data_IF_119241028831
#
_entry.id   IF_119241028831
#
_cell.length_a   1.000
_cell.length_b   1.000
_cell.length_c   1.000
_cell.angle_alpha   90.00
_cell.angle_beta   90.00
_cell.angle_gamma   90.00
#
_symmetry.space_group_name_H-M   'P 1'
#
loop_
_entity.id
_entity.type
_entity.pdbx_description
1 polymer ?
#
# COMPACT_ATOMS: atom_id res chain seq x y z
N UNK A 1 -11.30 -21.22 -28.92
CA UNK A 1 -11.03 -20.31 -29.81
C UNK A 1 -10.12 -19.03 -28.72
N UNK A 2 -8.76 -19.27 -29.21
CA UNK A 2 -7.85 -18.12 -28.62
C UNK A 2 -7.53 -16.59 -28.63
N UNK A 3 -7.97 -15.79 -27.89
CA UNK A 3 -8.07 -14.55 -28.32
C UNK A 3 -6.52 -13.44 -27.90
N UNK A 4 -5.67 -13.08 -28.91
CA UNK A 4 -4.37 -12.96 -28.62
C UNK A 4 -4.67 -11.25 -28.69
N UNK A 5 -3.80 -10.22 -28.06
CA UNK A 5 -4.00 -9.00 -28.28
C UNK A 5 -2.21 -8.72 -27.59
N UNK A 6 -1.64 -7.37 -28.25
CA UNK A 6 -0.57 -6.82 -27.88
C UNK A 6 -0.61 -5.91 -26.39
N UNK A 7 0.32 -6.04 -25.49
CA UNK A 7 0.67 -5.49 -24.24
C UNK A 7 0.99 -4.23 -24.88
N UNK A 8 0.44 -3.18 -24.52
CA UNK A 8 0.55 -1.70 -24.51
C UNK A 8 1.02 -0.78 -23.46
N UNK A 9 1.22 0.09 -23.30
CA UNK A 9 1.46 1.37 -22.55
C UNK A 9 1.47 1.03 -21.10
N UNK A 10 0.32 1.67 -20.31
CA UNK A 10 0.84 1.00 -18.84
C UNK A 10 0.98 -0.18 -18.03
N UNK A 11 0.07 -1.27 -19.28
CA UNK A 11 0.38 -3.05 -19.06
C UNK A 11 1.82 -3.34 -19.36
N UNK A 12 2.40 -2.84 -20.17
CA UNK A 12 3.35 -3.19 -20.70
C UNK A 12 4.46 -2.36 -19.76
N UNK A 13 4.33 -1.39 -19.15
CA UNK A 13 5.37 -0.98 -18.03
C UNK A 13 4.93 -1.71 -16.85
N UNK A 14 4.06 -1.89 -16.01
CA UNK A 14 3.75 -3.13 -15.54
C UNK A 14 4.33 -4.35 -15.03
N UNK A 15 4.32 -4.34 -16.55
CA UNK A 15 4.70 -5.95 -16.39
C UNK A 15 6.18 -6.24 -16.46
N UNK A 16 6.86 -4.95 -17.58
CA UNK A 16 7.97 -4.82 -16.92
C UNK A 16 8.84 -4.40 -15.48
N UNK A 17 8.58 -3.99 -15.04
CA UNK A 17 8.77 -3.39 -13.77
C UNK A 17 8.51 -4.96 -12.65
N UNK A 18 7.61 -5.12 -12.61
CA UNK A 18 7.08 -6.17 -11.86
C UNK A 18 7.92 -7.65 -12.12
N UNK A 19 8.26 -7.87 -13.48
CA UNK A 19 9.27 -8.50 -13.97
C UNK A 19 10.96 -8.51 -13.58
N UNK A 20 11.22 -7.61 -13.51
CA UNK A 20 12.46 -7.05 -12.58
C UNK A 20 12.40 -7.05 -11.27
N UNK A 21 11.26 -6.61 -10.78
CA UNK A 21 11.15 -6.85 -9.22
C UNK A 21 11.22 -8.43 -8.91
N UNK A 22 10.89 -9.67 -9.16
CA UNK A 22 10.76 -11.09 -9.38
C UNK A 22 12.56 -11.40 -9.93
N UNK A 23 13.20 -11.24 -10.27
CA UNK A 23 14.33 -10.96 -10.12
C UNK A 23 15.35 -10.51 -9.72
N UNK A 24 15.37 -9.46 -9.59
CA UNK A 24 16.45 -8.94 -8.87
C UNK A 24 16.25 -8.98 -7.15
N UNK A 25 14.74 -9.17 -6.73
CA UNK A 25 14.51 -9.10 -5.26
C UNK A 25 14.28 -11.05 -4.76
N UNK A 26 14.53 -11.57 -3.86
CA UNK A 26 14.65 -12.87 -3.52
C UNK A 26 13.26 -12.75 -2.45
N UNK A 27 12.27 -12.75 -2.64
CA UNK A 27 10.98 -12.41 -1.85
C UNK A 27 11.04 -13.81 -0.68
N UNK A 28 10.76 -13.49 0.44
CA UNK A 28 10.56 -14.51 0.93
C UNK A 28 9.02 -14.02 2.31
N UNK A 29 7.79 -15.05 1.77
CA UNK A 29 7.00 -14.61 2.57
C UNK A 29 6.43 -15.09 4.35
N UNK A 30 6.37 -14.56 4.99
CA UNK A 30 5.50 -14.72 6.19
C UNK A 30 4.74 -14.20 6.11
N UNK A 31 3.75 -15.48 6.84
CA UNK A 31 2.30 -15.50 6.62
C UNK A 31 2.06 -16.07 8.58
N UNK A 32 0.58 -15.05 9.35
CA UNK A 32 0.74 -15.51 10.42
C UNK A 32 -0.85 -14.81 10.31
N UNK A 33 -1.64 -15.68 11.57
CA UNK A 33 -2.45 -14.92 12.12
C UNK A 33 -2.40 -13.91 13.11
N UNK A 34 -3.31 -12.86 13.34
CA UNK A 34 -3.38 -12.22 14.59
C UNK A 34 -4.86 -12.33 15.06
N UNK A 35 -4.99 -11.84 16.04
CA UNK A 35 -6.55 -12.09 17.27
C UNK A 35 -6.86 -10.56 16.97
N UNK A 36 -7.77 -10.10 16.24
CA UNK A 36 -8.53 -8.78 15.64
C UNK A 36 -9.88 -8.44 16.37
N UNK A 37 -10.22 -9.06 17.43
CA UNK A 37 -11.86 -8.44 18.34
C UNK A 37 -11.83 -7.42 19.30
N UNK A 38 -9.75 -6.97 19.74
CA UNK A 38 -9.69 -5.38 19.71
C UNK A 38 -10.05 -4.55 18.84
N UNK A 39 -9.60 -4.47 17.40
CA UNK A 39 -9.35 -3.79 16.55
C UNK A 39 -11.07 -3.82 15.96
N UNK A 40 -11.45 -4.80 15.71
CA UNK A 40 -12.78 -4.33 15.06
C UNK A 40 -13.73 -3.90 16.43
N UNK A 41 -13.99 -4.33 16.85
CA UNK A 41 -14.83 -3.44 18.43
C UNK A 41 -14.37 -2.36 18.45
N UNK A 42 -12.83 -1.51 17.80
CA UNK A 42 -12.51 -0.23 17.79
C UNK A 42 -13.66 0.22 16.67
N UNK A 43 -13.50 -0.34 15.67
CA UNK A 43 -13.61 -0.06 14.16
C UNK A 43 -15.06 0.04 14.24
N UNK A 44 -15.74 -0.93 14.48
CA UNK A 44 -17.33 -1.26 14.84
C UNK A 44 -18.00 -0.08 15.68
N UNK A 45 -17.33 0.77 16.88
CA UNK A 45 -17.81 1.45 17.18
C UNK A 45 -17.73 3.30 16.67
N UNK A 46 -16.55 3.37 16.11
CA UNK A 46 -16.24 4.57 15.36
C UNK A 46 -17.42 4.81 14.01
N UNK A 47 -17.34 3.13 13.39
CA UNK A 47 -18.58 3.43 11.90
C UNK A 47 -19.66 3.54 12.91
N UNK A 48 -20.31 3.10 14.01
CA UNK A 48 -21.45 3.39 14.49
C UNK A 48 -21.87 4.94 14.63
N UNK A 49 -20.70 5.56 15.31
CA UNK A 49 -20.79 6.94 15.90
C UNK A 49 -20.52 8.03 14.75
N UNK A 50 -20.14 7.46 13.59
CA UNK A 50 -19.21 8.20 12.87
C UNK A 50 -20.07 8.14 11.41
N UNK A 51 -20.30 6.86 10.97
CA UNK A 51 -20.78 6.34 9.90
C UNK A 51 -19.55 6.82 8.58
N UNK A 52 -20.16 6.99 7.71
CA UNK A 52 -19.23 7.38 6.64
C UNK A 52 -18.20 8.05 6.60
N UNK A 53 -17.62 8.84 7.58
CA UNK A 53 -16.61 9.51 8.26
C UNK A 53 -15.78 8.44 9.07
N UNK A 54 -15.71 7.47 9.46
CA UNK A 54 -15.55 6.66 10.18
C UNK A 54 -13.96 6.10 9.39
N UNK A 55 -12.82 6.03 10.38
CA UNK A 55 -11.75 5.87 9.44
C UNK A 55 -12.05 4.01 8.87
N UNK A 56 -11.21 3.34 7.87
CA UNK A 56 -11.55 2.47 7.44
C UNK A 56 -10.17 1.26 8.26
N UNK A 57 -10.77 0.10 7.80
CA UNK A 57 -9.59 -0.94 8.70
C UNK A 57 -8.40 -0.71 7.86
N UNK A 58 -8.06 -0.30 7.08
CA UNK A 58 -6.71 -0.32 6.00
C UNK A 58 -5.93 1.39 7.17
N UNK A 59 -6.88 2.67 6.65
CA UNK A 59 -5.85 3.54 7.80
C UNK A 59 -5.93 3.27 8.85
N UNK A 60 -6.55 2.42 9.55
CA UNK A 60 -6.15 1.74 11.09
C UNK A 60 -4.89 1.25 10.84
N UNK A 61 -4.68 0.02 10.20
CA UNK A 61 -3.41 -1.00 10.16
C UNK A 61 -2.28 0.56 9.48
N UNK A 62 -2.66 0.81 8.73
CA UNK A 62 -1.40 1.65 8.35
C UNK A 62 -0.87 3.28 8.83
N UNK A 63 -1.86 3.15 10.01
CA UNK A 63 -1.26 4.20 11.29
C UNK A 63 -0.23 3.49 11.92
N UNK A 64 -1.34 2.04 12.51
CA UNK A 64 -0.38 1.10 13.36
C UNK A 64 1.39 0.81 12.42
N UNK A 65 1.32 0.51 11.10
CA UNK A 65 2.49 0.04 10.52
C UNK A 65 3.45 1.36 10.51
N UNK A 66 2.57 2.43 10.28
CA UNK A 66 3.71 3.74 10.50
C UNK A 66 4.44 3.80 11.68
N UNK A 67 3.46 4.18 12.78
CA UNK A 67 4.11 3.62 14.26
C UNK A 67 5.14 2.75 14.59
N UNK A 68 5.04 1.50 14.17
CA UNK A 68 5.68 0.55 14.11
C UNK A 68 6.95 0.52 13.32
N UNK A 69 7.42 1.47 12.16
CA UNK A 69 8.50 1.31 11.18
C UNK A 69 9.27 2.68 11.79
N UNK A 70 8.58 3.68 12.19
CA UNK A 70 8.92 4.39 12.95
C UNK A 70 10.25 4.24 14.24
N UNK A 71 9.97 2.79 14.80
CA UNK A 71 10.57 2.61 15.75
C UNK A 71 11.32 1.57 15.34
N UNK A 72 11.26 1.00 13.79
CA UNK A 72 12.04 0.13 13.67
C UNK A 72 12.63 0.40 11.95
N UNK A 73 13.42 1.04 12.48
CA UNK A 73 13.94 1.78 11.35
C UNK A 73 14.51 0.98 9.80
N UNK A 74 15.13 -0.12 10.17
CA UNK A 74 15.60 -1.00 9.05
C UNK A 74 15.29 -1.86 8.38
N UNK A 75 13.09 -1.74 8.51
CA UNK A 75 12.08 -2.18 7.42
C UNK A 75 11.61 -0.50 7.06
N UNK A 76 12.24 0.60 7.31
CA UNK A 76 11.74 1.66 6.56
C UNK A 76 12.82 2.16 5.77
N UNK A 77 13.25 1.10 4.52
CA UNK A 77 14.57 1.58 3.92
C UNK A 77 13.88 1.22 2.45
N UNK A 78 15.17 1.55 1.46
CA UNK A 78 14.83 0.81 0.07
C UNK A 78 16.59 0.81 -0.26
N UNK A 79 16.56 0.01 -1.23
CA UNK A 79 17.85 -0.40 -2.14
C UNK A 79 17.88 0.36 -3.52
N UNK A 80 18.87 0.86 -3.55
CA UNK A 80 19.15 1.64 -4.40
C UNK A 80 20.93 0.90 -5.06
N UNK A 81 20.90 0.11 -6.47
CA UNK A 81 22.14 -0.27 -6.35
C UNK A 81 22.86 -1.21 -5.58
N UNK A 82 23.89 -0.68 -4.85
CA UNK A 82 24.85 -1.43 -3.91
C UNK A 82 24.48 -1.03 -2.56
N UNK A 83 23.20 -0.27 -1.95
CA UNK A 83 23.11 0.91 -1.49
C UNK A 83 21.79 0.91 -0.51
N UNK A 84 21.80 0.38 0.54
CA UNK A 84 20.74 -0.08 1.74
C UNK A 84 20.21 1.73 1.80
N UNK A 85 19.31 2.09 1.73
CA UNK A 85 19.04 3.88 2.06
C UNK A 85 17.72 3.89 3.44
N UNK A 86 18.28 3.91 4.42
CA UNK A 86 17.41 4.10 5.65
C UNK A 86 16.59 5.07 5.83
N UNK A 87 15.15 5.37 5.49
CA UNK A 87 14.31 6.41 5.78
C UNK A 87 14.19 7.19 6.94
N UNK A 88 14.04 8.11 7.10
CA UNK A 88 13.55 9.07 8.59
C UNK A 88 12.13 9.15 8.55
N UNK A 89 11.65 9.48 7.29
CA UNK A 89 10.31 9.97 7.23
C UNK A 89 9.48 8.56 7.16
N UNK A 90 8.20 8.37 7.43
CA UNK A 90 7.10 7.13 7.27
C UNK A 90 6.36 7.04 5.91
N UNK A 91 6.83 6.55 4.56
CA UNK A 91 5.93 7.04 3.47
C UNK A 91 5.63 5.58 3.36
N UNK A 92 3.74 5.55 3.22
CA UNK A 92 3.43 4.17 2.57
C UNK A 92 2.58 4.06 1.59
N UNK A 93 2.70 3.54 0.72
CA UNK A 93 1.97 3.24 -0.35
C UNK A 93 0.64 2.15 0.01
N UNK A 94 -0.55 2.84 -0.51
CA UNK A 94 -1.48 1.95 -0.34
C UNK A 94 -1.77 1.26 -1.98
N UNK A 95 -1.92 0.28 -2.41
CA UNK A 95 -2.36 -0.41 -3.47
C UNK A 95 -4.26 -0.45 -3.80
N UNK A 96 -4.39 0.02 -5.10
CA UNK A 96 -5.78 0.43 -5.02
C UNK A 96 -5.78 0.42 -6.80
N UNK A 97 -7.09 -0.87 -6.65
CA UNK A 97 -7.38 -1.13 -7.36
C UNK A 97 -8.55 -0.54 -8.12
N UNK A 98 -8.06 -0.68 -9.99
CA UNK A 98 -8.98 0.18 -10.83
C UNK A 98 -9.20 -0.14 -12.05
N UNK A 99 -10.15 0.37 -12.45
CA UNK A 99 -10.35 0.08 -13.65
C UNK A 99 -9.35 0.09 -14.96
N UNK A 100 -7.98 1.04 -14.78
CA UNK A 100 -7.13 1.30 -15.51
C UNK A 100 -6.33 0.08 -15.01
N UNK A 101 -6.19 -0.25 -14.03
CA UNK A 101 -4.88 -1.33 -13.26
C UNK A 101 -4.55 -0.83 -12.33
N UNK A 102 -3.58 -1.73 -11.35
CA UNK A 102 -3.60 -1.36 -10.19
C UNK A 102 -2.38 -0.05 -9.86
N UNK A 103 -2.82 1.46 -9.12
CA UNK A 103 -1.79 1.67 -8.65
C UNK A 103 -1.23 1.87 -7.45
N UNK A 104 -0.41 2.66 -6.92
CA UNK A 104 0.39 2.40 -5.08
C UNK A 104 0.46 3.96 -4.88
N UNK A 105 -0.82 4.82 -4.77
CA UNK A 105 -0.77 5.89 -3.66
C UNK A 105 0.33 5.66 -2.97
N UNK A 106 1.01 6.70 -2.43
CA UNK A 106 1.87 7.26 -1.13
C UNK A 106 1.32 8.34 -0.57
N UNK A 107 0.88 7.43 0.65
CA UNK A 107 0.86 8.69 1.54
C UNK A 107 2.06 9.16 2.27
N UNK A 108 2.24 10.32 2.84
CA UNK A 108 4.02 10.55 3.24
C UNK A 108 3.56 10.79 4.96
N UNK A 109 4.67 10.92 5.69
CA UNK A 109 4.67 10.98 7.11
C UNK A 109 3.64 10.72 8.01
N UNK A 110 3.16 9.10 7.51
CA UNK A 110 2.34 8.60 8.65
C UNK A 110 2.61 8.46 9.72
N UNK A 111 3.44 8.12 10.28
CA UNK A 111 3.99 8.42 11.70
C UNK A 111 3.34 9.62 12.24
N UNK A 112 3.43 11.19 11.91
CA UNK A 112 2.72 12.43 12.04
C UNK A 112 1.35 12.40 11.49
N UNK A 113 0.81 11.45 11.42
CA UNK A 113 -0.70 11.65 10.92
C UNK A 113 -1.45 10.84 12.15
N UNK A 114 -2.70 11.74 12.39
CA UNK A 114 -3.49 10.48 12.98
C UNK A 114 -4.43 10.09 12.45
N UNK A 115 -5.18 8.96 12.06
CA UNK A 115 -6.01 8.01 11.67
C UNK A 115 -7.24 8.46 10.82
N UNK A 116 -7.54 9.81 11.51
CA UNK A 116 -8.41 10.46 10.46
C UNK A 116 -7.81 11.12 9.38
N UNK A 117 -6.70 11.74 9.44
CA UNK A 117 -5.81 12.02 8.28
C UNK A 117 -5.23 11.47 7.32
N UNK A 118 -5.00 10.00 8.06
CA UNK A 118 -4.76 8.90 6.74
C UNK A 118 -5.78 8.63 5.93
N UNK A 119 -7.19 8.39 6.68
CA UNK A 119 -8.33 8.29 6.31
C UNK A 119 -8.97 9.45 4.81
N UNK A 120 -8.37 10.45 5.10
CA UNK A 120 -8.72 11.42 4.35
C UNK A 120 -7.60 11.56 3.34
N UNK A 121 -6.60 11.35 3.33
CA UNK A 121 -5.55 11.62 2.60
C UNK A 121 -6.00 10.21 1.52
N UNK A 122 -6.16 8.76 1.92
CA UNK A 122 -6.32 7.36 1.07
C UNK A 122 -7.76 8.40 0.38
N UNK A 123 -8.92 8.23 0.94
CA UNK A 123 -9.92 8.42 0.14
C UNK A 123 -9.48 9.68 -1.02
N UNK A 124 -8.94 10.69 -0.64
CA UNK A 124 -8.03 11.18 -1.71
C UNK A 124 -7.77 10.80 -3.19
N UNK A 125 -6.80 10.02 -2.89
CA UNK A 125 -5.70 9.01 -3.53
C UNK A 125 -6.42 8.33 -4.46
N UNK A 126 -7.84 7.70 -3.82
CA UNK A 126 -8.19 6.76 -4.32
C UNK A 126 -8.95 7.10 -5.53
N UNK A 127 -9.90 8.27 -4.92
CA UNK A 127 -10.48 9.27 -5.82
C UNK A 127 -9.84 9.50 -7.03
N UNK A 128 -8.29 9.87 -6.74
CA UNK A 128 -7.78 10.37 -8.39
C UNK A 128 -7.29 9.22 -8.74
N UNK A 129 -6.59 8.46 -7.99
CA UNK A 129 -6.39 6.59 -9.08
C UNK A 129 -7.97 6.64 -10.00
N UNK A 130 -9.19 6.39 -9.38
CA UNK A 130 -9.64 5.88 -10.18
C UNK A 130 -10.04 6.28 -11.35
N UNK A 131 -10.24 8.23 -11.32
CA UNK A 131 -10.11 9.35 -12.34
C UNK A 131 -9.44 9.76 -12.95
N UNK A 132 -8.21 8.84 -12.82
CA UNK A 132 -6.85 8.58 -13.27
C UNK A 132 -5.88 10.02 -13.26
N UNK A 133 -6.54 10.67 -12.49
CA UNK A 133 -5.91 12.27 -12.27
C UNK A 133 -4.60 12.39 -11.62
N UNK A 134 -4.09 11.17 -10.95
CA UNK A 134 -2.99 10.80 -9.81
C UNK A 134 -2.08 11.55 -10.56
N UNK A 135 -1.19 11.65 -9.90
CA UNK A 135 0.41 12.58 -10.10
C UNK A 135 1.40 11.52 -9.69
N UNK A 136 2.84 11.81 -10.58
CA UNK A 136 4.00 10.63 -10.45
C UNK A 136 4.41 11.03 -8.85
N UNK A 137 4.13 12.40 -8.20
CA UNK A 137 4.70 12.25 -6.77
C UNK A 137 3.80 11.97 -5.97
N UNK A 138 3.17 11.62 -6.31
CA UNK A 138 1.55 11.01 -5.34
C UNK A 138 1.93 9.12 -5.68
N UNK A 139 3.21 8.79 -6.57
CA UNK A 139 3.60 7.73 -6.56
C UNK A 139 4.78 6.94 -6.09
N UNK A 140 5.34 7.86 -5.45
CA UNK A 140 6.90 7.67 -5.30
C UNK A 140 7.07 8.21 -3.76
N UNK A 141 8.67 7.73 -3.39
CA UNK A 141 9.16 7.70 -2.48
C UNK A 141 8.15 7.30 -1.16
N UNK A 142 7.92 6.42 -1.39
CA UNK A 142 7.55 5.40 -0.03
C UNK A 142 8.84 3.89 0.05
N UNK A 143 8.76 3.59 1.01
CA UNK A 143 9.63 2.51 1.44
C UNK A 143 8.58 1.28 1.99
N UNK A 144 7.72 1.04 1.54
CA UNK A 144 6.68 0.17 2.27
C UNK A 144 5.49 0.21 1.72
N UNK A 145 4.63 -0.96 0.89
CA UNK A 145 3.99 -1.10 0.48
C UNK A 145 2.86 -2.13 1.62
N UNK A 146 1.42 -1.35 1.36
CA UNK A 146 0.21 -2.71 1.77
C UNK A 146 -0.42 -2.58 1.33
N UNK A 147 -1.14 -3.93 0.56
CA UNK A 147 -1.89 -4.32 0.37
C UNK A 147 -3.17 -4.93 0.31
N UNK A 148 -4.63 -4.83 0.18
CA UNK A 148 -5.77 -5.18 1.17
C UNK A 148 -6.58 -5.66 0.29
N UNK A 149 -6.75 -6.88 0.34
CA UNK A 149 -7.72 -7.72 -0.54
C UNK A 149 -9.12 -8.36 0.51
N UNK A 150 -9.02 -8.05 1.73
CA UNK A 150 -10.10 -8.75 2.47
C UNK A 150 -11.54 -8.28 1.68
N UNK A 151 -11.85 -7.34 1.13
CA UNK A 151 -12.98 -7.44 0.35
C UNK A 151 -13.50 -7.87 -0.62
N UNK A 152 -12.43 -9.06 -1.11
CA UNK A 152 -12.46 -10.24 -2.11
C UNK A 152 -12.29 -11.70 -1.46
N UNK A 153 -12.83 -11.56 0.10
CA UNK A 153 -12.72 -12.75 1.11
C UNK A 153 -10.94 -13.48 0.80
N UNK A 154 -10.26 -12.74 0.28
CA UNK A 154 -9.13 -13.18 0.28
C UNK A 154 -7.70 -13.33 1.40
N UNK A 155 -7.76 -14.67 2.34
CA UNK A 155 -7.00 -14.91 3.27
C UNK A 155 -6.10 -14.81 3.38
N UNK A 156 -4.92 -15.19 2.35
CA UNK A 156 -3.90 -15.39 2.15
C UNK A 156 -2.92 -14.98 0.81
N UNK A 157 -2.20 -13.96 0.68
CA UNK A 157 -1.14 -13.87 -1.04
C UNK A 157 -0.10 -13.61 -0.56
N UNK A 158 0.01 -13.21 -1.88
CA UNK A 158 2.01 -12.90 -1.78
C UNK A 158 2.03 -11.93 -2.70
N UNK A 159 2.21 -10.74 -2.32
CA UNK A 159 2.08 -9.71 -3.23
C UNK A 159 3.86 -9.60 -3.84
N UNK A 160 3.79 -9.29 -5.03
CA UNK A 160 5.25 -9.05 -5.49
C UNK A 160 5.50 -7.44 -5.07
N UNK A 161 6.85 -7.36 -4.45
CA UNK A 161 7.75 -6.04 -4.22
C UNK A 161 7.67 -4.99 -4.97
N UNK A 162 7.39 -3.89 -4.68
CA UNK A 162 6.93 -2.82 -5.63
C UNK A 162 8.48 -2.03 -5.47
N UNK A 163 9.46 -2.03 -6.55
CA UNK A 163 10.76 -1.55 -5.54
C UNK A 163 10.80 -0.21 -5.95
N UNK A 164 11.99 0.27 -5.51
CA UNK A 164 12.78 -0.17 -4.62
C UNK A 164 12.28 -0.58 -2.82
N UNK A 165 11.35 -0.18 -2.34
CA UNK A 165 10.29 -1.30 -1.63
C UNK A 165 11.47 -2.31 -1.22
N UNK A 166 12.05 -2.46 -0.22
CA UNK A 166 12.18 -3.81 0.79
C UNK A 166 11.23 -4.55 1.46
#
# INVERSE_FOLDING_TARGET
MVRTYKLTGLRKAIAERLGYSLRTSLPVALMTDFEASKLLNVYNGLKEKLGDESPSITALLTKSVGDLLSRNKDFNAVIEGDEVKVMDEVNIAIAVDTPRGLFAPTIKNVELKTVFEIEAELRRLVERAEKGTITLNELVGHSFTISNLGHLDVIYFTPIINPPDV
#
